data_IF_902282680663
#
_entry.id   IF_902282680663
#
_cell.length_a   1.000
_cell.length_b   1.000
_cell.length_c   1.000
_cell.angle_alpha   90.00
_cell.angle_beta   90.00
_cell.angle_gamma   90.00
#
_symmetry.space_group_name_H-M   'P 1'
#
loop_
_entity.id
_entity.type
_entity.pdbx_description
1 polymer ?
#
# COMPACT_ATOMS: atom_id res chain seq x y z
N UNK A 1 -15.13 -6.94 -26.91
CA UNK A 1 -14.02 -6.71 -26.74
C UNK A 1 -13.79 -5.05 -25.30
N UNK A 2 -12.35 -5.63 -24.57
CA UNK A 2 -12.40 -4.87 -23.62
C UNK A 2 -11.88 -3.49 -24.06
N UNK A 3 -12.80 -2.42 -23.45
CA UNK A 3 -12.77 -1.13 -23.18
C UNK A 3 -10.99 -0.76 -23.19
N UNK A 4 -10.51 -0.22 -23.77
CA UNK A 4 -9.58 0.48 -23.73
C UNK A 4 -8.85 1.01 -22.63
N UNK A 5 -7.68 0.33 -22.09
CA UNK A 5 -7.33 1.19 -20.81
C UNK A 5 -6.72 3.30 -20.82
N UNK A 6 -7.99 3.75 -20.55
CA UNK A 6 -7.73 5.15 -20.27
C UNK A 6 -6.59 5.51 -20.17
N UNK A 7 -5.80 5.54 -19.30
CA UNK A 7 -4.30 5.83 -18.76
C UNK A 7 -3.48 5.38 -20.28
N UNK A 8 -3.92 4.24 -20.59
CA UNK A 8 -2.59 3.75 -21.58
C UNK A 8 -3.05 4.20 -23.05
N UNK A 9 -4.21 4.73 -23.09
CA UNK A 9 -4.78 5.63 -23.92
C UNK A 9 -4.12 7.10 -24.28
N UNK A 10 -4.34 7.24 -22.62
CA UNK A 10 -3.49 9.01 -22.35
C UNK A 10 -2.05 8.96 -23.21
N UNK A 11 -1.59 8.09 -22.22
CA UNK A 11 -0.04 7.60 -22.67
C UNK A 11 0.27 7.85 -23.78
N UNK A 12 -0.41 7.01 -24.95
CA UNK A 12 0.01 6.94 -26.42
C UNK A 12 -0.09 8.32 -26.91
N UNK A 13 -1.00 8.50 -26.18
CA UNK A 13 -1.73 10.37 -27.26
C UNK A 13 -0.94 11.44 -26.71
N UNK A 14 0.20 11.27 -25.72
CA UNK A 14 0.57 12.57 -25.21
C UNK A 14 1.27 13.48 -25.70
N UNK A 15 0.91 14.22 -25.95
CA UNK A 15 2.14 15.49 -26.92
C UNK A 15 2.47 16.60 -25.75
N UNK A 16 1.60 16.13 -24.31
CA UNK A 16 2.40 17.05 -23.55
C UNK A 16 3.58 17.12 -22.74
N UNK A 17 3.73 16.93 -21.54
CA UNK A 17 5.17 16.84 -20.69
C UNK A 17 5.69 14.95 -21.05
N UNK A 18 6.93 15.16 -20.45
CA UNK A 18 7.39 13.65 -20.49
C UNK A 18 6.55 12.94 -19.32
N UNK A 19 6.02 11.78 -19.90
CA UNK A 19 5.49 10.81 -19.12
C UNK A 19 6.74 9.39 -19.35
N UNK A 20 7.32 8.68 -18.77
CA UNK A 20 8.15 7.65 -18.47
C UNK A 20 7.23 6.68 -17.61
N UNK A 21 7.09 5.20 -18.31
CA UNK A 21 6.48 4.15 -17.44
C UNK A 21 6.68 3.03 -18.17
N UNK A 22 6.54 1.51 -17.13
CA UNK A 22 6.41 0.31 -18.00
C UNK A 22 5.18 0.42 -18.44
N UNK A 23 4.84 -0.18 -19.13
CA UNK A 23 3.59 -0.17 -20.27
C UNK A 23 2.81 -1.74 -19.43
N UNK A 24 3.25 -2.77 -18.69
CA UNK A 24 2.15 -3.28 -18.13
C UNK A 24 2.03 -2.93 -16.34
N UNK A 25 2.60 -1.12 -16.35
CA UNK A 25 1.68 -0.76 -15.08
C UNK A 25 0.43 0.10 -15.29
N UNK A 26 0.13 -0.30 -16.33
CA UNK A 26 -1.45 0.73 -17.01
C UNK A 26 -2.32 -0.31 -16.49
N UNK A 27 -2.57 -1.56 -16.47
CA UNK A 27 -2.99 -1.85 -16.28
C UNK A 27 -3.73 -2.26 -14.82
N UNK A 28 -2.78 -2.33 -14.09
CA UNK A 28 -2.02 -2.50 -12.26
C UNK A 28 -2.63 -0.95 -12.00
N UNK A 29 -2.56 0.10 -11.83
CA UNK A 29 -2.62 1.35 -11.96
C UNK A 29 -4.47 1.67 -12.19
N UNK A 30 -5.13 0.75 -13.87
CA UNK A 30 -6.41 1.24 -13.74
C UNK A 30 -7.45 0.62 -12.76
N UNK A 31 -6.77 -1.13 -12.70
CA UNK A 31 -7.61 -2.16 -11.75
C UNK A 31 -7.66 -1.18 -10.09
N UNK A 32 -6.34 -0.56 -9.96
CA UNK A 32 -7.13 0.07 -8.26
C UNK A 32 -7.57 1.16 -7.87
N UNK A 33 -7.10 2.41 -9.62
CA UNK A 33 -7.65 3.34 -9.28
C UNK A 33 -9.12 4.34 -9.94
N UNK A 34 -9.61 2.90 -10.67
CA UNK A 34 -10.86 3.86 -11.22
C UNK A 34 -12.10 3.44 -10.05
N UNK A 35 -11.89 3.18 -9.29
CA UNK A 35 -12.78 3.40 -8.16
C UNK A 35 -12.65 4.81 -7.61
N UNK A 36 -11.67 5.64 -7.70
CA UNK A 36 -11.76 7.44 -7.56
C UNK A 36 -11.70 8.18 -8.97
N UNK A 37 -12.21 7.69 -10.03
CA UNK A 37 -12.16 8.63 -11.34
C UNK A 37 -13.43 9.18 -11.06
N UNK A 38 -13.16 10.84 -11.22
CA UNK A 38 -14.52 11.45 -11.51
C UNK A 38 -15.05 12.15 -10.24
N UNK A 39 -14.09 11.68 -9.00
CA UNK A 39 -14.17 11.91 -7.57
C UNK A 39 -13.05 12.81 -7.14
N UNK A 40 -13.80 13.60 -5.81
CA UNK A 40 -12.71 14.89 -5.33
C UNK A 40 -11.59 14.22 -4.55
N UNK A 41 -10.75 13.51 -5.13
CA UNK A 41 -9.71 13.19 -3.85
C UNK A 41 -8.72 13.70 -4.47
N UNK A 42 -7.73 13.16 -2.95
CA UNK A 42 -6.79 13.95 -3.18
C UNK A 42 -5.44 12.45 -3.49
N UNK A 43 -4.64 13.36 -4.57
CA UNK A 43 -3.76 12.21 -4.85
C UNK A 43 -2.23 12.96 -4.94
N UNK A 44 -1.67 12.56 -4.06
CA UNK A 44 0.00 12.35 -3.79
C UNK A 44 1.11 11.56 -4.46
N UNK A 45 2.05 11.71 -5.23
CA UNK A 45 2.87 11.24 -5.91
C UNK A 45 4.19 12.01 -5.93
N UNK A 46 5.05 11.07 -5.12
CA UNK A 46 6.51 10.80 -5.17
C UNK A 46 7.02 10.54 -6.46
N UNK A 47 7.95 11.65 -6.64
CA UNK A 47 8.81 11.60 -8.31
C UNK A 47 8.31 12.23 -9.12
N UNK A 48 8.30 13.87 -9.73
CA UNK A 48 7.66 14.54 -10.64
C UNK A 48 8.33 14.46 -11.60
N UNK A 49 9.54 14.64 -11.89
CA UNK A 49 10.89 14.42 -12.88
C UNK A 49 9.99 15.66 -13.85
N UNK A 50 9.59 15.01 -15.12
CA UNK A 50 9.00 16.29 -15.97
C UNK A 50 7.46 16.48 -15.83
N UNK A 51 6.88 15.94 -15.23
CA UNK A 51 5.55 16.38 -14.43
C UNK A 51 4.26 15.99 -15.36
N UNK A 52 4.80 15.08 -16.53
CA UNK A 52 3.45 14.36 -17.45
C UNK A 52 2.66 13.31 -16.78
N UNK A 53 3.12 12.90 -15.31
CA UNK A 53 2.03 11.91 -14.86
C UNK A 53 1.13 12.57 -14.36
N UNK A 54 1.86 13.82 -13.74
CA UNK A 54 0.35 14.37 -13.01
C UNK A 54 -0.49 14.98 -13.96
N UNK A 55 -0.32 15.46 -15.37
CA UNK A 55 -1.12 15.83 -16.26
C UNK A 55 -2.12 14.23 -16.02
N UNK A 56 -1.58 13.45 -16.20
CA UNK A 56 -2.19 11.86 -17.02
C UNK A 56 -3.62 11.74 -15.52
N UNK A 57 -2.79 12.08 -14.48
CA UNK A 57 -3.64 12.29 -13.00
C UNK A 57 -4.52 12.74 -13.47
N UNK A 58 -4.26 14.35 -13.40
CA UNK A 58 -5.38 15.14 -13.47
C UNK A 58 -6.26 14.57 -14.33
N UNK A 59 -5.82 14.17 -15.97
CA UNK A 59 -7.17 13.74 -16.74
C UNK A 59 -7.79 12.54 -16.11
N UNK A 60 -7.11 11.53 -15.75
CA UNK A 60 -7.48 10.01 -15.54
C UNK A 60 -9.07 10.23 -14.04
N UNK A 61 -8.45 11.02 -13.05
CA UNK A 61 -8.86 11.57 -12.16
C UNK A 61 -10.27 12.45 -11.99
N UNK A 62 -10.03 13.15 -12.93
CA UNK A 62 -10.39 14.27 -13.34
C UNK A 62 -10.66 15.57 -12.34
N UNK A 63 -11.52 16.87 -12.98
CA UNK A 63 -11.06 18.42 -12.41
C UNK A 63 -11.66 18.50 -11.10
N UNK A 64 -12.27 17.69 -10.24
CA UNK A 64 -12.25 18.01 -8.93
C UNK A 64 -10.96 17.65 -7.94
N UNK A 65 -10.10 16.45 -8.49
CA UNK A 65 -8.89 16.28 -7.85
C UNK A 65 -8.10 17.06 -7.66
N UNK A 66 -7.68 16.96 -6.24
CA UNK A 66 -6.23 17.43 -6.03
C UNK A 66 -5.09 17.16 -5.91
N UNK A 67 -4.05 17.09 -6.42
CA UNK A 67 -3.09 16.50 -6.97
C UNK A 67 -2.01 17.31 -6.30
N UNK A 68 -0.93 16.28 -5.77
CA UNK A 68 0.31 16.68 -5.15
C UNK A 68 1.31 16.02 -5.56
N UNK A 69 2.80 16.99 -5.98
CA UNK A 69 4.05 16.28 -6.69
C UNK A 69 4.85 16.72 -5.55
N UNK A 70 6.01 15.91 -5.14
CA UNK A 70 7.12 15.81 -4.47
C UNK A 70 7.99 15.33 -5.22
N UNK A 71 9.25 16.35 -5.17
CA UNK A 71 10.69 16.01 -5.97
C UNK A 71 11.40 16.51 -5.15
N UNK A 72 12.87 16.41 -5.38
CA UNK A 72 14.19 17.10 -5.01
C UNK A 72 14.47 17.73 -5.70
N UNK A 73 14.12 17.82 -7.01
CA UNK A 73 14.77 18.69 -7.98
C UNK A 73 14.04 20.02 -7.79
N UNK A 74 14.28 21.31 -7.33
CA UNK A 74 13.73 22.49 -7.57
C UNK A 74 13.06 22.94 -8.38
N UNK A 75 13.52 22.89 -9.45
CA UNK A 75 12.98 22.93 -10.63
C UNK A 75 11.44 22.41 -10.77
N UNK A 76 10.95 21.18 -10.04
CA UNK A 76 9.65 20.99 -10.67
C UNK A 76 8.71 21.74 -9.83
N UNK A 77 9.34 22.94 -8.94
CA UNK A 77 7.91 23.79 -8.08
C UNK A 77 7.25 24.35 -9.08
N UNK A 78 7.60 24.90 -10.90
CA UNK A 78 7.58 25.07 -11.76
C UNK A 78 6.62 24.37 -12.77
N UNK A 79 6.31 23.15 -12.23
CA UNK A 79 5.13 22.16 -12.81
C UNK A 79 3.81 22.32 -12.17
N UNK A 80 3.24 22.82 -11.01
CA UNK A 80 2.31 23.15 -10.47
C UNK A 80 1.84 23.92 -11.57
N UNK A 81 0.64 24.10 -11.15
CA UNK A 81 -0.96 24.72 -11.57
C UNK A 81 -2.04 24.67 -10.83
N UNK A 82 -3.30 24.84 -11.69
CA UNK A 82 -4.67 25.06 -10.78
C UNK A 82 -5.21 23.28 -10.78
N UNK A 83 -5.30 23.30 -9.36
CA UNK A 83 -5.41 22.25 -8.66
C UNK A 83 -4.23 20.76 -8.28
N UNK A 84 -3.30 21.20 -9.11
CA UNK A 84 -1.66 20.80 -9.14
C UNK A 84 -0.74 21.56 -7.54
N UNK A 85 -0.34 20.78 -6.80
CA UNK A 85 0.75 21.43 -6.20
C UNK A 85 1.99 20.84 -5.79
N UNK A 86 3.04 21.28 -5.81
CA UNK A 86 4.48 20.72 -5.76
C UNK A 86 5.77 20.84 -4.45
N UNK A 87 6.02 20.00 -3.72
CA UNK A 87 6.09 20.39 -2.60
C UNK A 87 7.62 19.53 -2.75
N UNK A 88 9.10 20.94 -2.71
CA UNK A 88 10.90 20.41 -2.55
C UNK A 88 10.71 19.82 -1.38
N UNK A 89 11.72 18.55 -1.51
CA UNK A 89 12.31 17.84 -0.63
C UNK A 89 12.34 16.28 -0.77
N UNK A 90 13.61 16.03 0.67
CA UNK A 90 14.07 14.54 0.09
C UNK A 90 13.11 13.37 0.88
N UNK A 91 12.56 12.66 0.26
CA UNK A 91 11.62 11.98 1.08
C UNK A 91 12.14 10.97 2.08
N UNK A 92 13.82 10.38 1.92
CA UNK A 92 14.63 10.52 3.37
C UNK A 92 14.06 11.07 4.29
N UNK A 93 13.31 12.30 4.43
CA UNK A 93 13.56 13.43 5.66
C UNK A 93 12.32 13.14 5.82
N UNK A 94 12.07 12.24 7.09
CA UNK A 94 10.97 12.36 7.50
C UNK A 94 10.10 13.48 8.43
N UNK A 95 10.26 14.54 8.86
CA UNK A 95 10.23 15.70 9.11
C UNK A 95 9.49 16.11 7.97
N UNK A 96 9.65 16.36 6.91
CA UNK A 96 9.23 17.08 5.77
C UNK A 96 8.39 16.10 5.38
N UNK A 97 7.98 14.40 5.16
CA UNK A 97 6.99 13.68 5.20
C UNK A 97 6.05 13.88 6.21
N UNK A 98 6.10 14.13 7.12
CA UNK A 98 5.28 14.35 7.97
C UNK A 98 4.34 16.03 7.35
N UNK A 99 5.31 16.69 7.95
CA UNK A 99 4.75 18.15 7.32
C UNK A 99 3.91 18.08 6.07
N UNK A 100 4.44 17.38 4.81
CA UNK A 100 3.40 17.01 3.70
C UNK A 100 2.16 16.18 4.30
N UNK A 101 2.42 15.23 5.22
CA UNK A 101 0.71 15.26 5.72
C UNK A 101 -0.04 15.78 6.45
N UNK A 102 0.51 16.42 7.15
CA UNK A 102 0.09 17.21 7.40
C UNK A 102 -0.84 18.43 6.90
N UNK A 103 -0.31 19.07 5.94
CA UNK A 103 -0.47 20.13 4.75
C UNK A 103 -1.59 19.58 3.77
N UNK A 104 -1.45 18.28 3.01
CA UNK A 104 -2.30 17.16 2.38
C UNK A 104 -3.75 16.59 2.97
N UNK A 105 -3.86 16.60 4.18
CA UNK A 105 -4.35 15.65 4.77
C UNK A 105 -4.81 14.33 4.43
N UNK A 106 -6.00 13.79 4.46
CA UNK A 106 -6.17 12.30 4.26
C UNK A 106 -5.94 12.27 2.57
N UNK A 107 -4.83 11.14 2.37
CA UNK A 107 -4.27 11.07 0.86
C UNK A 107 -5.63 9.66 0.71
N UNK A 108 -6.46 9.62 -0.66
CA UNK A 108 -6.84 8.58 -1.31
C UNK A 108 -6.18 7.66 -2.07
N UNK A 109 -5.33 8.47 -3.04
CA UNK A 109 -3.95 7.78 -4.01
C UNK A 109 -2.65 8.60 -3.32
N UNK A 110 -1.92 7.58 -2.89
CA UNK A 110 -0.59 7.54 -2.68
C UNK A 110 0.48 6.84 -3.75
N UNK A 111 1.05 7.90 -4.56
CA UNK A 111 2.21 7.06 -5.47
C UNK A 111 3.59 7.79 -4.98
N UNK A 112 4.28 6.26 -5.10
CA UNK A 112 5.82 6.07 -4.77
C UNK A 112 6.54 6.00 -5.70
N UNK A 113 6.76 6.29 -6.53
CA UNK A 113 7.56 6.32 -7.81
C UNK A 113 8.91 8.01 -8.02
N UNK A 114 9.75 7.65 -6.83
CA UNK A 114 10.45 8.86 -6.40
C UNK A 114 12.25 7.90 -6.19
N UNK A 115 12.70 8.47 -5.77
CA UNK A 115 14.34 8.34 -5.90
C UNK A 115 14.24 6.29 -5.76
N UNK A 116 13.67 5.50 -5.72
CA UNK A 116 13.47 4.11 -5.73
C UNK A 116 14.64 3.39 -4.93
N UNK A 117 15.04 4.57 -3.67
CA UNK A 117 16.30 3.80 -2.70
C UNK A 117 15.18 3.44 -1.61
N UNK A 118 15.54 2.34 -1.23
CA UNK A 118 15.50 1.20 -0.10
C UNK A 118 14.74 2.21 1.40
N UNK A 119 15.62 3.01 1.62
CA UNK A 119 15.18 4.03 2.72
C UNK A 119 14.07 5.27 3.06
N UNK A 120 13.99 5.43 1.28
CA UNK A 120 13.20 6.11 0.81
C UNK A 120 11.83 5.56 0.53
N UNK A 121 11.59 4.89 0.28
CA UNK A 121 10.28 3.86 -0.17
C UNK A 121 9.36 3.32 1.64
N UNK A 122 10.63 3.03 2.33
CA UNK A 122 9.88 2.72 3.71
C UNK A 122 10.08 3.63 4.26
N UNK A 123 10.21 5.06 3.90
CA UNK A 123 10.07 6.44 5.00
C UNK A 123 8.75 7.17 4.65
N UNK A 124 8.63 6.57 3.59
CA UNK A 124 6.93 6.95 2.30
C UNK A 124 5.86 6.30 3.34
N UNK A 125 6.10 4.73 2.99
CA UNK A 125 5.51 3.87 3.52
C UNK A 125 4.95 4.22 5.35
N UNK A 126 6.29 4.35 6.18
CA UNK A 126 5.97 4.25 7.64
C UNK A 126 5.47 5.77 7.89
N UNK A 127 5.70 7.20 7.04
CA UNK A 127 5.01 8.33 7.96
C UNK A 127 3.60 8.62 7.04
N UNK A 128 3.57 8.16 5.71
CA UNK A 128 2.13 8.25 4.95
C UNK A 128 0.87 7.30 4.89
N UNK A 129 1.71 5.92 4.87
CA UNK A 129 0.50 4.78 5.20
C UNK A 129 -0.92 5.37 5.92
N UNK A 130 -0.49 5.15 7.33
CA UNK A 130 -1.16 5.37 8.67
C UNK A 130 -2.35 6.35 8.51
N UNK A 131 -1.24 8.22 7.36
CA UNK A 131 -2.44 9.26 7.69
C UNK A 131 -3.24 9.35 6.31
N UNK A 132 -3.58 8.28 5.46
CA UNK A 132 -4.37 8.28 3.92
C UNK A 132 -5.42 7.52 4.66
N UNK A 133 -6.28 8.04 3.47
CA UNK A 133 -8.04 7.72 3.94
C UNK A 133 -7.99 6.16 4.46
N UNK A 134 -9.40 6.46 5.23
CA UNK A 134 -9.69 4.97 5.14
C UNK A 134 -9.62 3.76 4.42
N UNK A 135 -10.17 4.14 3.10
CA UNK A 135 -10.49 3.70 1.84
C UNK A 135 -9.18 3.47 0.65
N UNK A 136 -8.21 4.14 1.26
CA UNK A 136 -7.15 4.89 0.50
C UNK A 136 -6.49 3.56 -0.66
N UNK A 137 -5.66 3.99 -0.73
CA UNK A 137 -4.90 2.79 -2.34
C UNK A 137 -3.16 3.34 -1.80
N UNK A 138 -1.94 2.92 -1.56
CA UNK A 138 -0.93 3.53 -1.50
C UNK A 138 0.13 2.07 -2.84
N UNK A 139 0.40 2.72 -3.80
CA UNK A 139 0.93 2.12 -4.73
C UNK A 139 2.77 2.76 -5.01
N UNK A 140 3.65 1.71 -4.89
CA UNK A 140 4.99 1.52 -4.77
C UNK A 140 5.65 1.05 -6.49
N UNK A 141 6.08 2.22 -7.13
CA UNK A 141 6.62 1.39 -8.29
C UNK A 141 7.96 1.22 -8.20
N UNK A 142 8.55 0.41 -9.34
CA UNK A 142 10.30 0.58 -9.68
C UNK A 142 10.87 -0.82 -8.59
N UNK A 143 9.75 -1.43 -7.76
CA UNK A 143 9.93 -2.57 -6.88
C UNK A 143 11.20 -3.68 -7.42
N UNK A 144 11.74 -3.82 -8.56
CA UNK A 144 12.81 -4.39 -9.04
C UNK A 144 14.37 -3.60 -8.38
N UNK A 145 14.09 -2.33 -8.32
CA UNK A 145 15.16 -1.62 -7.82
C UNK A 145 15.90 -2.55 -6.23
N UNK A 146 15.08 -2.99 -5.26
CA UNK A 146 15.23 -3.85 -4.30
C UNK A 146 16.32 -5.21 -4.40
N UNK A 147 16.30 -4.97 -6.28
CA UNK A 147 17.86 -6.12 -6.51
C UNK A 147 18.32 -5.68 -6.63
N UNK A 148 19.12 -4.55 -6.91
CA UNK A 148 20.09 -3.75 -7.49
C UNK A 148 21.04 -2.97 -6.50
N UNK A 149 22.07 -3.36 -6.61
CA UNK A 149 22.93 -3.01 -5.28
C UNK A 149 23.23 -1.14 -5.43
N UNK A 150 22.73 -0.70 -6.97
CA UNK A 150 22.94 1.26 -6.92
C UNK A 150 21.85 1.89 -5.91
N UNK A 151 20.79 1.06 -5.47
CA UNK A 151 19.56 1.86 -4.46
C UNK A 151 19.51 1.00 -3.33
N UNK A 152 20.66 0.48 -3.36
CA UNK A 152 20.90 -0.62 -2.11
C UNK A 152 19.99 -1.63 -1.60
N UNK A 153 19.67 -2.22 -2.88
CA UNK A 153 19.56 -3.90 -2.77
C UNK A 153 20.15 -4.56 -2.52
N UNK A 154 19.41 -5.75 -3.16
CA UNK A 154 20.42 -6.98 -3.23
C UNK A 154 18.69 -8.18 -2.76
N UNK A 155 19.44 -9.32 -3.48
CA UNK A 155 18.67 -10.29 -3.22
C UNK A 155 18.50 -11.23 -1.93
N UNK A 156 17.44 -11.05 -1.56
CA UNK A 156 16.90 -11.38 0.15
C UNK A 156 17.58 -10.50 0.92
N UNK A 157 18.36 -9.48 0.74
CA UNK A 157 19.22 -7.97 1.52
C UNK A 157 18.18 -8.00 3.00
N UNK A 158 18.89 -7.93 3.52
CA UNK A 158 17.80 -6.99 4.92
C UNK A 158 17.51 -5.74 4.42
N UNK A 159 16.42 -4.56 4.98
CA UNK A 159 16.32 -3.22 4.79
C UNK A 159 16.18 -3.19 3.59
N UNK A 160 15.79 -3.99 2.52
CA UNK A 160 14.70 -3.47 1.20
C UNK A 160 13.41 -3.68 1.14
N UNK A 161 12.76 -3.21 0.37
CA UNK A 161 11.38 -2.96 0.46
C UNK A 161 10.70 -3.87 0.36
N UNK A 162 11.12 -4.72 -0.83
CA UNK A 162 10.95 -6.04 -1.17
C UNK A 162 10.78 -7.11 0.25
N UNK A 163 12.05 -7.10 0.82
CA UNK A 163 12.11 -7.56 2.25
C UNK A 163 10.97 -6.94 3.10
N UNK A 164 10.80 -6.08 3.51
CA UNK A 164 9.68 -5.13 4.23
C UNK A 164 8.23 -5.28 4.04
N UNK A 165 7.99 -5.43 3.03
CA UNK A 165 6.97 -5.39 2.06
C UNK A 165 6.33 -6.89 2.51
N UNK A 166 7.21 -8.14 2.55
CA UNK A 166 7.09 -9.78 2.58
C UNK A 166 6.62 -10.28 4.17
N UNK A 167 7.45 -9.12 5.25
CA UNK A 167 7.12 -9.29 6.62
C UNK A 167 5.94 -8.18 6.95
N UNK A 168 5.07 -7.62 5.79
CA UNK A 168 3.68 -6.98 5.88
C UNK A 168 2.50 -7.95 5.67
N UNK A 169 3.01 -9.06 5.33
CA UNK A 169 1.74 -10.36 4.86
C UNK A 169 1.75 -10.91 6.32
N UNK A 170 2.86 -11.27 7.39
CA UNK A 170 2.44 -11.45 8.40
C UNK A 170 1.38 -10.75 9.28
N UNK A 171 1.67 -9.14 9.30
CA UNK A 171 1.04 -8.49 9.86
C UNK A 171 -0.54 -8.26 9.58
N UNK A 172 -0.71 -8.62 8.20
CA UNK A 172 -1.98 -8.91 7.48
C UNK A 172 -2.88 -9.73 8.07
N UNK A 173 -1.55 -10.81 8.67
CA UNK A 173 -2.69 -11.83 9.20
C UNK A 173 -2.52 -12.19 10.88
N UNK A 174 -2.15 -11.10 11.66
CA UNK A 174 -2.28 -11.46 13.03
C UNK A 174 -3.32 -11.45 13.69
N UNK A 175 -4.29 -11.32 13.27
CA UNK A 175 -5.48 -11.65 13.99
C UNK A 175 -5.82 -13.33 14.04
N UNK A 176 -5.12 -14.09 13.18
CA UNK A 176 -4.83 -15.23 13.07
C UNK A 176 -3.58 -16.16 14.14
N UNK A 177 -2.79 -15.17 14.43
CA UNK A 177 -1.65 -15.25 15.05
C UNK A 177 -1.86 -16.43 16.53
N UNK A 178 -1.41 -17.35 16.95
CA UNK A 178 -1.35 -18.05 18.57
C UNK A 178 -0.36 -17.74 19.15
N UNK A 179 0.94 -16.52 18.65
CA UNK A 179 1.78 -16.48 19.14
C UNK A 179 1.84 -15.32 19.75
N UNK A 180 1.88 -14.50 20.58
CA UNK A 180 1.84 -13.26 20.96
C UNK A 180 2.91 -12.07 20.38
N UNK A 181 3.68 -12.89 20.33
CA UNK A 181 4.83 -11.74 19.24
C UNK A 181 4.42 -11.43 18.30
N UNK A 182 3.32 -11.70 17.39
CA UNK A 182 3.08 -11.38 16.60
C UNK A 182 1.62 -11.03 16.79
N UNK A 183 1.57 -9.66 17.19
CA UNK A 183 0.38 -9.11 17.94
C UNK A 183 -0.08 -7.69 16.76
N UNK A 184 -1.67 -7.95 16.70
CA UNK A 184 -2.63 -7.21 16.22
C UNK A 184 -2.66 -5.78 16.60
N UNK A 185 -2.10 -4.75 15.24
CA UNK A 185 -1.49 -3.48 15.04
C UNK A 185 -2.66 -2.60 14.05
N UNK A 186 -2.07 -1.08 14.02
CA UNK A 186 -3.05 -0.40 13.10
C UNK A 186 -2.71 -0.94 11.67
N UNK A 187 -1.99 -1.60 10.97
CA UNK A 187 -1.36 -2.57 9.79
C UNK A 187 -3.00 -3.66 9.69
N UNK A 188 -3.23 -4.16 10.51
CA UNK A 188 -4.07 -5.27 10.57
C UNK A 188 -5.47 -4.66 10.55
N UNK A 189 -6.12 -3.88 11.24
CA UNK A 189 -6.92 -3.28 11.57
C UNK A 189 -7.33 -2.17 9.86
N UNK A 190 -6.74 -1.50 9.28
CA UNK A 190 -6.35 -0.51 8.43
C UNK A 190 -5.71 -1.50 6.96
N UNK A 191 -5.83 -2.43 6.78
CA UNK A 191 -4.70 -2.75 5.35
C UNK A 191 -5.94 -4.12 5.09
N UNK A 192 -6.53 -3.66 3.70
CA UNK A 192 -7.54 -5.12 3.59
C UNK A 192 -6.85 -6.17 2.31
N UNK A 193 -5.93 -5.53 1.93
CA UNK A 193 -5.69 -6.37 0.80
C UNK A 193 -3.54 -5.84 0.79
N UNK A 194 -3.11 -6.84 -0.11
CA UNK A 194 -1.82 -6.46 -0.63
C UNK A 194 -1.69 -7.29 -1.53
N UNK A 195 -1.24 -6.76 -3.19
CA UNK A 195 -1.16 -7.38 -4.42
C UNK A 195 0.24 -6.61 -4.74
N UNK A 196 0.77 -7.73 -5.02
CA UNK A 196 2.38 -7.95 -5.29
C UNK A 196 2.18 -8.55 -7.28
N UNK A 197 2.77 -7.29 -7.95
CA UNK A 197 3.09 -7.41 -9.36
C UNK A 197 4.12 -7.28 -9.57
N UNK A 198 4.68 -7.88 -11.01
CA UNK A 198 5.88 -7.44 -11.45
C UNK A 198 6.39 -6.00 -11.08
N UNK A 199 7.15 -5.77 -10.03
CA UNK A 199 7.83 -4.43 -9.84
C UNK A 199 6.95 -3.52 -8.90
N UNK A 200 6.13 -3.83 -8.88
CA UNK A 200 4.56 -3.08 -7.95
C UNK A 200 4.43 -3.61 -6.68
N UNK A 201 4.25 -3.40 -5.74
CA UNK A 201 2.89 -3.62 -4.56
C UNK A 201 2.10 -2.74 -4.65
N UNK A 202 0.91 -2.97 -4.53
CA UNK A 202 -0.37 -2.13 -4.07
C UNK A 202 -1.08 -2.75 -2.51
N UNK A 203 -1.14 -1.54 -1.98
CA UNK A 203 -1.56 -1.86 -0.83
C UNK A 203 -3.21 -1.38 -0.51
N UNK A 204 -4.21 -1.67 0.19
CA UNK A 204 -5.46 -1.11 -0.18
C UNK A 204 -6.14 -0.81 1.16
N UNK A 205 -6.15 0.45 1.67
CA UNK A 205 -6.53 0.63 3.29
C UNK A 205 -8.03 -0.02 3.04
N UNK A 206 -8.39 -0.17 4.79
CA UNK A 206 -9.79 -0.31 4.86
C UNK A 206 -9.93 -0.37 5.97
N UNK A 207 -11.38 -0.37 6.82
CA UNK A 207 -11.50 -1.28 8.27
C UNK A 207 -11.45 -2.11 8.17
N UNK A 208 -10.37 -3.00 8.97
CA UNK A 208 -10.76 -4.92 9.23
C UNK A 208 -10.98 -5.25 10.41
N UNK A 209 -12.24 -5.81 10.70
CA UNK A 209 -12.92 -6.27 11.90
C UNK A 209 -11.74 -7.47 12.11
N UNK A 210 -12.00 -8.29 13.29
CA UNK A 210 -11.82 -9.05 13.49
C UNK A 210 -11.94 -10.54 12.63
N UNK A 211 -11.25 -11.31 11.98
CA UNK A 211 -12.30 -12.17 10.80
C UNK A 211 -12.60 -12.81 12.21
N UNK A 212 -14.06 -13.58 11.63
CA UNK A 212 -14.88 -14.57 11.88
C UNK A 212 -15.64 -15.77 11.14
N UNK A 213 -15.64 -16.38 11.82
CA UNK A 213 -16.31 -17.69 10.99
C UNK A 213 -17.62 -18.12 10.94
N UNK A 214 -18.36 -18.17 9.67
CA UNK A 214 -19.43 -18.88 9.84
C UNK A 214 -20.13 -20.29 9.04
N UNK A 215 -20.89 -21.37 9.10
CA UNK A 215 -21.20 -22.03 8.83
C UNK A 215 -22.88 -22.16 8.40
N UNK A 216 -23.24 -22.19 7.06
CA UNK A 216 -24.79 -22.53 6.64
C UNK A 216 -24.79 -23.78 5.77
N UNK A 217 -25.92 -24.10 5.20
CA UNK A 217 -26.01 -25.20 4.46
C UNK A 217 -26.16 -26.58 5.44
N UNK A 218 -25.93 -27.61 5.20
CA UNK A 218 -26.36 -29.47 5.10
C UNK A 218 -25.36 -30.04 5.13
N UNK A 219 -24.78 -30.72 5.78
CA UNK A 219 -23.97 -31.50 5.63
C UNK A 219 -23.91 -32.69 5.03
N UNK A 220 -23.00 -33.24 4.05
CA UNK A 220 -23.30 -33.76 3.14
C UNK A 220 -22.42 -35.14 2.78
N UNK A 221 -22.27 -35.33 4.13
CA UNK A 221 -21.26 -36.56 4.72
C UNK A 221 -22.00 -36.51 6.25
N UNK A 222 -22.53 -37.77 6.71
CA UNK A 222 -22.61 -37.82 8.43
C UNK A 222 -21.59 -36.70 8.89
N UNK A 223 -21.63 -36.41 10.07
CA UNK A 223 -20.93 -35.82 10.70
C UNK A 223 -19.67 -36.97 11.43
N UNK A 224 -18.60 -36.78 11.16
CA UNK A 224 -17.22 -37.48 11.62
C UNK A 224 -17.65 -37.61 13.34
N UNK A 225 -17.99 -38.58 13.73
CA UNK A 225 -17.87 -39.20 15.35
C UNK A 225 -16.60 -38.88 16.05
N UNK A 226 -16.10 -37.57 15.61
CA UNK A 226 -14.85 -36.76 16.01
C UNK A 226 -14.22 -35.11 16.25
N UNK A 227 -15.66 -34.91 15.93
CA UNK A 227 -15.51 -33.21 15.90
C UNK A 227 -15.98 -32.45 17.76
N UNK A 228 -15.62 -33.50 18.50
CA UNK A 228 -15.16 -32.89 19.81
C UNK A 228 -13.76 -32.80 19.49
N UNK A 229 -13.24 -31.46 19.41
CA UNK A 229 -11.78 -30.78 19.35
C UNK A 229 -10.83 -31.63 20.38
N UNK A 230 -9.90 -32.44 19.31
CA UNK A 230 -8.98 -33.56 19.86
C UNK A 230 -8.78 -33.42 21.03
N UNK A 231 -8.81 -34.71 22.10
CA UNK A 231 -8.97 -34.46 23.39
C UNK A 231 -7.67 -34.35 23.72
N UNK A 232 -6.51 -34.55 23.85
CA UNK A 232 -5.44 -33.89 23.59
C UNK A 232 -5.16 -32.33 23.64
N UNK A 233 -5.95 -31.89 22.01
CA UNK A 233 -5.69 -30.21 22.10
C UNK A 233 -6.68 -29.57 23.67
N UNK A 234 -8.35 -30.47 24.03
CA UNK A 234 -8.62 -29.63 25.16
C UNK A 234 -7.74 -29.70 26.61
N UNK A 235 -7.23 -31.04 26.64
CA UNK A 235 -6.50 -31.31 27.52
C UNK A 235 -5.13 -30.68 27.91
N UNK A 236 -4.33 -29.68 26.76
CA UNK A 236 -3.34 -28.96 26.70
C UNK A 236 -3.41 -27.61 27.08
N UNK A 237 -4.70 -27.38 26.59
CA UNK A 237 -5.37 -25.76 26.96
C UNK A 237 -5.81 -25.57 28.70
N UNK A 238 -6.34 -26.38 29.26
CA UNK A 238 -6.60 -27.01 30.47
C UNK A 238 -5.32 -26.94 31.43
N UNK A 239 -4.35 -27.60 31.25
CA UNK A 239 -3.21 -27.56 31.61
C UNK A 239 -2.20 -26.53 31.65
N UNK A 240 -2.06 -25.72 30.18
CA UNK A 240 -1.64 -24.61 30.06
C UNK A 240 -2.75 -23.62 30.86
N UNK A 241 -3.89 -23.63 31.37
CA UNK A 241 -4.48 -22.75 31.82
C UNK A 241 -4.18 -22.62 33.24
N UNK A 242 -4.22 -24.23 33.94
CA UNK A 242 -3.76 -24.31 35.65
C UNK A 242 -2.37 -24.14 35.66
N UNK A 243 -1.44 -23.91 34.71
CA UNK A 243 -0.01 -23.60 34.77
C UNK A 243 0.30 -22.35 35.24
N UNK A 244 -0.60 -21.33 34.59
CA UNK A 244 -0.72 -20.18 34.57
C UNK A 244 -1.56 -19.41 35.82
N UNK A 245 -2.02 -20.31 36.73
CA UNK A 245 -2.69 -19.55 37.63
C UNK A 245 -1.98 -20.11 38.92
N UNK A 246 -1.40 -21.44 38.84
CA UNK A 246 0.11 -21.69 39.37
C UNK A 246 1.01 -20.94 39.90
N UNK A 247 1.69 -20.16 38.73
CA UNK A 247 2.76 -19.47 38.37
C UNK A 247 2.46 -17.60 38.88
N UNK A 248 1.24 -17.33 39.19
CA UNK A 248 0.77 -16.03 39.60
C UNK A 248 0.19 -15.52 41.05
N UNK A 249 0.58 -16.79 41.97
CA UNK A 249 0.53 -16.53 43.70
C UNK A 249 2.28 -16.98 44.03
#
# INVERSE_FOLDING_TARGET
>A
MTDPNPLEQYFRANQGRLIHKWVHYFEIYHRHFERFRGKPVTVLEFGVSHGGSLQMWRDYFGADARIYGVDIDPRCAELGGPGTEIFIGDQQDRTFLRSIADRVGPVDVLIEDGGHRMKQQIATFEELYPRMSPDGCFLIEDLHTSYWPKFGGGYQRPGTFMVYAKGLTDQLNAWHSRDDRLAVDEFTRTTKSMHFYDSIVVLERGVVEKPHTEKTGRFSFGRHQGETFDPEVRARRLRRRARRQAAGG
#
